data_IF_905878784088
#
_entry.id   IF_905878784088
#
_cell.length_a   1.000
_cell.length_b   1.000
_cell.length_c   1.000
_cell.angle_alpha   90.00
_cell.angle_beta   90.00
_cell.angle_gamma   90.00
#
_symmetry.space_group_name_H-M   'P 1'
#
loop_
_entity.id
_entity.type
_entity.pdbx_description
1 polymer ?
#
# COMPACT_ATOMS: atom_id res chain seq x y z
N UNK A 1 -14.46 -6.75 3.01
CA UNK A 1 -13.72 -7.69 4.20
C UNK A 1 -13.56 -5.93 5.25
N UNK A 2 -12.96 -6.35 6.26
CA UNK A 2 -12.69 -5.13 6.92
C UNK A 2 -11.28 -6.04 7.82
N UNK A 3 -10.37 -4.82 7.85
CA UNK A 3 -9.10 -5.64 8.73
C UNK A 3 -8.84 -4.88 10.24
N UNK A 4 -8.66 -5.65 11.01
CA UNK A 4 -8.23 -5.40 12.07
C UNK A 4 -7.60 -4.62 12.63
N UNK A 5 -7.20 -3.24 13.33
CA UNK A 5 -6.24 -2.48 13.66
C UNK A 5 -4.54 -2.73 13.50
N UNK A 6 -4.82 -4.34 14.33
CA UNK A 6 -3.60 -5.48 14.53
C UNK A 6 -2.57 -5.66 12.71
N UNK A 7 -4.06 -6.12 12.42
CA UNK A 7 -3.34 -6.15 11.61
C UNK A 7 -3.50 -5.19 10.11
N UNK A 8 -4.00 -4.18 9.97
CA UNK A 8 -3.67 -2.67 8.91
C UNK A 8 -2.45 -2.70 10.09
N UNK A 9 -1.73 -2.50 10.68
CA UNK A 9 -0.27 -2.22 11.50
C UNK A 9 0.68 -3.26 11.16
N UNK A 10 0.11 -4.96 11.17
CA UNK A 10 1.12 -5.83 10.76
C UNK A 10 1.27 -5.65 9.21
N UNK A 11 0.34 -5.32 8.51
CA UNK A 11 0.24 -5.00 6.67
C UNK A 11 1.68 -3.57 6.53
N UNK A 12 1.11 -2.92 7.15
CA UNK A 12 1.62 -1.36 6.97
C UNK A 12 3.28 -1.63 7.66
N UNK A 13 3.50 -1.87 8.53
CA UNK A 13 4.89 -2.44 8.77
C UNK A 13 5.93 -3.51 7.72
N UNK A 14 5.00 -4.89 7.56
CA UNK A 14 5.96 -5.07 6.42
C UNK A 14 6.14 -4.43 4.96
N UNK A 15 4.95 -3.67 4.60
CA UNK A 15 5.38 -2.81 3.38
C UNK A 15 6.59 -2.01 3.19
N UNK A 16 6.57 -1.21 4.93
CA UNK A 16 7.49 -0.43 5.32
C UNK A 16 8.81 -1.15 5.39
N UNK A 17 8.59 -2.01 5.81
CA UNK A 17 10.46 -3.12 6.31
C UNK A 17 10.60 -3.55 4.94
N UNK A 18 10.10 -3.75 3.79
CA UNK A 18 10.84 -3.99 2.38
C UNK A 18 11.03 -3.28 1.66
N UNK A 19 11.10 -1.98 1.96
CA UNK A 19 11.25 -0.49 1.55
C UNK A 19 10.08 -0.08 0.39
N UNK A 20 9.24 -0.35 0.18
CA UNK A 20 7.95 -0.56 -0.78
C UNK A 20 6.92 0.61 -0.46
N UNK A 21 6.65 1.59 -1.83
CA UNK A 21 5.56 1.81 -1.18
C UNK A 21 4.24 1.78 -1.97
N UNK A 22 4.53 0.83 -2.36
CA UNK A 22 2.74 -0.15 -2.58
C UNK A 22 3.20 -1.76 -2.79
N UNK A 23 2.30 -1.96 -2.15
CA UNK A 23 2.45 -3.85 -2.07
C UNK A 23 1.28 -4.34 -2.31
N UNK A 24 0.89 -5.25 -2.64
CA UNK A 24 -0.26 -6.40 -1.91
C UNK A 24 0.52 -7.73 -1.03
N UNK A 25 -0.02 -7.57 -0.03
CA UNK A 25 0.35 -8.44 1.24
C UNK A 25 -0.70 -9.65 1.83
N UNK A 26 -0.17 -10.69 1.74
CA UNK A 26 -1.06 -12.25 2.07
C UNK A 26 -0.76 -12.17 3.38
N UNK A 27 -2.44 -12.02 3.93
CA UNK A 27 -2.04 -12.30 5.50
C UNK A 27 -2.92 -13.52 6.08
N UNK A 28 -2.47 -14.33 7.15
CA UNK A 28 -3.53 -15.63 7.37
C UNK A 28 -3.63 -15.10 9.22
N UNK A 29 -4.54 -15.42 9.45
CA UNK A 29 -5.54 -15.28 10.87
C UNK A 29 -4.87 -16.56 11.21
N UNK A 30 -4.05 -16.39 12.55
CA UNK A 30 -3.95 -17.70 13.25
C UNK A 30 -4.54 -17.65 14.73
N UNK A 31 -3.86 -18.27 15.40
CA UNK A 31 -4.58 -18.36 17.49
C UNK A 31 -3.26 -17.27 17.75
N UNK A 32 -2.23 -16.97 16.82
CA UNK A 32 -1.26 -16.64 17.70
C UNK A 32 -0.95 -14.94 17.39
N UNK A 33 -2.19 -14.68 16.70
CA UNK A 33 -2.21 -13.49 15.77
C UNK A 33 -2.05 -13.23 14.56
N UNK A 34 -1.39 -11.93 13.65
CA UNK A 34 -2.04 -11.86 11.90
C UNK A 34 -0.92 -12.46 11.56
N UNK A 35 -0.27 -13.45 10.57
CA UNK A 35 0.94 -13.78 9.84
C UNK A 35 1.03 -13.31 8.40
N UNK A 36 2.44 -12.76 8.66
CA UNK A 36 2.46 -12.25 6.97
C UNK A 36 3.25 -13.42 6.50
N UNK A 37 2.63 -13.78 5.04
CA UNK A 37 3.06 -14.72 4.15
C UNK A 37 3.65 -14.45 2.90
N UNK A 38 3.12 -13.40 2.32
CA UNK A 38 3.71 -12.71 1.24
C UNK A 38 3.70 -11.16 0.92
N UNK A 39 4.97 -10.74 0.25
CA UNK A 39 4.63 -9.01 -0.09
C UNK A 39 4.91 -9.14 -1.12
N UNK A 40 4.12 -9.14 -2.25
CA UNK A 40 4.22 -8.78 -3.44
C UNK A 40 4.06 -7.04 -4.07
N UNK A 41 5.64 -7.17 -4.66
CA UNK A 41 5.91 -5.39 -5.43
C UNK A 41 5.14 -5.15 -6.31
N UNK A 42 4.20 -6.41 -7.39
CA UNK A 42 3.80 -5.92 -7.95
C UNK A 42 2.06 -6.75 -8.45
N UNK A 43 1.50 -6.77 -7.49
CA UNK A 43 0.16 -6.91 -6.79
C UNK A 43 -0.61 -7.00 -8.44
N UNK A 44 -1.47 -8.18 -8.67
CA UNK A 44 -2.69 -7.94 -9.81
C UNK A 44 -3.93 -7.57 -9.12
N UNK A 45 -4.44 -6.30 -10.02
CA UNK A 45 -5.54 -5.17 -9.33
C UNK A 45 -7.10 -6.16 -9.60
N UNK A 46 -7.26 -6.58 -11.03
CA UNK A 46 -8.71 -6.92 -11.51
C UNK A 46 -9.41 -8.04 -10.60
N UNK A 47 -8.92 -8.60 -10.05
CA UNK A 47 -9.30 -9.55 -9.36
C UNK A 47 -9.95 -9.07 -7.77
N UNK A 48 -8.97 -7.93 -7.64
CA UNK A 48 -9.62 -7.45 -6.28
C UNK A 48 -10.29 -6.04 -5.96
N UNK A 49 -10.31 -5.40 -7.31
CA UNK A 49 -11.49 -4.11 -7.61
C UNK A 49 -12.22 -5.00 -8.14
N UNK A 50 -12.46 -6.18 -8.82
CA UNK A 50 -13.76 -6.61 -8.67
C UNK A 50 -14.69 -6.75 -7.64
N UNK A 51 -13.90 -7.45 -6.83
CA UNK A 51 -14.27 -8.12 -5.85
C UNK A 51 -15.11 -6.99 -4.85
N UNK A 52 -14.05 -5.79 -4.03
CA UNK A 52 -14.46 -4.78 -3.68
C UNK A 52 -15.11 -3.71 -4.04
N UNK A 53 -15.01 -3.12 -4.89
CA UNK A 53 -15.76 -2.21 -6.26
C UNK A 53 -14.73 -0.72 -5.53
N UNK A 54 -13.69 -1.02 -5.13
CA UNK A 54 -12.95 0.11 -4.98
C UNK A 54 -11.73 0.15 -6.43
N UNK A 55 -11.80 1.14 -6.71
CA UNK A 55 -10.75 1.67 -7.44
C UNK A 55 -9.45 1.86 -6.98
N UNK A 56 -8.51 0.98 -7.34
CA UNK A 56 -7.32 0.51 -6.53
C UNK A 56 -6.45 1.04 -7.40
N UNK A 57 -6.70 1.26 -8.59
CA UNK A 57 -5.75 1.73 -9.38
C UNK A 57 -5.56 2.97 -9.59
N UNK A 58 -6.58 3.57 -9.97
CA UNK A 58 -6.96 5.60 -9.70
C UNK A 58 -5.85 5.99 -8.35
N UNK A 59 -6.20 4.99 -6.70
CA UNK A 59 -6.23 5.27 -5.98
C UNK A 59 -4.05 5.58 -6.11
N UNK A 60 -3.38 4.46 -6.66
CA UNK A 60 -2.50 4.26 -6.98
C UNK A 60 -2.07 5.66 -7.70
N UNK A 61 -2.45 5.91 -8.90
CA UNK A 61 -2.29 6.91 -9.83
C UNK A 61 -2.08 8.34 -9.03
N UNK A 62 -3.23 8.97 -8.02
CA UNK A 62 -3.66 9.75 -7.61
C UNK A 62 -2.41 9.75 -6.09
N UNK A 63 -1.51 8.62 -5.60
CA UNK A 63 -0.85 8.61 -4.55
C UNK A 63 0.51 9.18 -5.45
N UNK A 64 1.13 8.59 -6.49
CA UNK A 64 2.11 9.02 -7.13
C UNK A 64 2.17 10.26 -7.62
N UNK A 65 0.75 11.10 -7.92
CA UNK A 65 0.86 12.12 -8.72
C UNK A 65 1.10 13.11 -7.40
N UNK A 66 0.94 12.92 -5.93
CA UNK A 66 0.68 13.43 -5.00
C UNK A 66 2.21 13.86 -4.73
N UNK A 67 2.90 12.30 -4.75
CA UNK A 67 4.59 12.73 -4.60
C UNK A 67 5.01 13.35 -5.65
N UNK A 68 4.65 13.38 -6.84
CA UNK A 68 5.67 14.27 -8.01
C UNK A 68 5.04 15.67 -7.55
N UNK A 69 3.89 15.71 -7.16
CA UNK A 69 3.65 17.57 -6.82
C UNK A 69 4.35 17.94 -6.11
N UNK A 70 4.97 17.13 -4.68
CA UNK A 70 5.94 17.42 -3.35
C UNK A 70 7.10 17.63 -3.95
N UNK A 71 7.73 16.78 -4.93
CA UNK A 71 9.35 16.84 -5.32
C UNK A 71 9.17 18.28 -5.78
N UNK A 72 8.24 18.62 -7.04
CA UNK A 72 8.45 19.60 -7.94
C UNK A 72 8.28 20.98 -6.66
N UNK A 73 7.84 20.83 -6.18
CA UNK A 73 7.21 22.25 -4.82
C UNK A 73 8.72 22.14 -3.96
N UNK A 74 9.24 21.55 -3.62
CA UNK A 74 10.83 21.26 -2.81
C UNK A 74 11.26 21.70 -3.81
N UNK A 75 11.73 21.29 -5.11
CA UNK A 75 12.47 21.94 -5.72
C UNK A 75 13.13 23.45 -6.13
N UNK A 76 11.56 23.68 -6.39
CA UNK A 76 11.18 25.10 -6.67
C UNK A 76 11.60 25.44 -5.44
N UNK A 77 11.43 25.53 -4.12
CA UNK A 77 12.17 26.05 -2.61
C UNK A 77 13.30 25.77 -2.34
N UNK A 78 14.33 25.06 -3.42
CA UNK A 78 15.35 24.99 -2.75
C UNK A 78 16.30 26.24 -3.68
N UNK A 79 15.52 26.87 -5.06
CA UNK A 79 16.19 27.01 -5.94
C UNK A 79 15.99 28.72 -5.21
N UNK A 80 15.30 28.79 -4.46
CA UNK A 80 14.98 30.63 -4.14
C UNK A 80 15.69 30.60 -3.24
#
# INVERSE_FOLDING_TARGET
IRLSDLEERVVKKAVQVMGLHIAGVDLLRSRRGPLVMEVNASPGLEGIETITGVDIAGRIIEFVENGARRLSSARTARTL
#
